data_IF_457335925932
#
_entry.id   IF_457335925932
#
_cell.length_a   1.000
_cell.length_b   1.000
_cell.length_c   1.000
_cell.angle_alpha   90.00
_cell.angle_beta   90.00
_cell.angle_gamma   90.00
#
_symmetry.space_group_name_H-M   'P 1'
#
loop_
_entity.id
_entity.type
_entity.pdbx_description
1 polymer ?
#
# COMPACT_ATOMS: atom_id res chain seq x y z
N UNK A 1 19.37 -20.16 -13.46
CA UNK A 1 18.26 -20.42 -13.08
C UNK A 1 17.93 -21.78 -13.22
N UNK A 2 16.87 -22.62 -12.44
CA UNK A 2 16.17 -23.96 -13.15
C UNK A 2 15.06 -23.91 -12.39
N UNK A 3 13.91 -24.07 -13.52
CA UNK A 3 12.42 -24.50 -13.48
C UNK A 3 12.45 -25.42 -11.87
N UNK A 4 11.79 -25.18 -11.06
CA UNK A 4 11.42 -26.08 -9.94
C UNK A 4 9.70 -26.68 -9.98
N UNK A 5 9.16 -26.90 -9.91
CA UNK A 5 7.57 -27.76 -9.90
C UNK A 5 7.16 -27.98 -8.57
N UNK A 6 6.58 -27.22 -7.37
CA UNK A 6 6.50 -27.41 -6.15
C UNK A 6 4.49 -27.39 -6.60
N UNK A 7 4.00 -28.40 -5.91
CA UNK A 7 2.67 -28.73 -6.54
C UNK A 7 1.68 -28.54 -7.92
N UNK A 8 2.44 -28.45 -9.15
CA UNK A 8 2.24 -28.00 -10.11
C UNK A 8 2.58 -26.67 -10.60
N UNK A 9 2.45 -25.69 -9.35
CA UNK A 9 2.96 -24.26 -9.86
C UNK A 9 4.85 -24.17 -9.68
N UNK A 10 5.32 -23.55 -10.43
CA UNK A 10 6.65 -23.70 -11.35
C UNK A 10 7.14 -22.51 -11.09
N UNK A 11 8.09 -22.72 -10.08
CA UNK A 11 9.01 -21.21 -9.04
C UNK A 11 10.56 -21.63 -9.95
N UNK A 12 10.92 -20.58 -9.82
CA UNK A 12 12.84 -20.14 -10.32
C UNK A 12 13.32 -20.43 -9.43
N UNK A 13 14.21 -21.64 -9.20
CA UNK A 13 15.00 -22.20 -8.33
C UNK A 13 16.25 -21.01 -8.66
N UNK A 14 16.78 -20.77 -8.01
CA UNK A 14 17.91 -20.03 -7.78
C UNK A 14 19.31 -20.51 -7.29
N UNK A 15 20.19 -20.16 -8.27
CA UNK A 15 21.63 -21.33 -7.56
C UNK A 15 22.13 -19.90 -6.24
N UNK A 16 21.86 -20.01 -5.45
CA UNK A 16 22.45 -19.38 -4.16
C UNK A 16 24.27 -18.86 -4.06
N UNK A 17 24.23 -17.69 -4.43
CA UNK A 17 25.80 -17.51 -4.28
C UNK A 17 26.41 -17.81 -2.67
N UNK A 18 27.38 -17.69 -2.48
CA UNK A 18 28.09 -17.56 -0.90
C UNK A 18 27.34 -16.98 -0.01
N UNK A 19 26.38 -15.66 -0.28
CA UNK A 19 26.16 -14.54 0.11
C UNK A 19 24.66 -14.81 0.26
N UNK A 20 24.08 -15.65 -0.40
CA UNK A 20 22.28 -15.86 0.14
C UNK A 20 22.02 -15.75 1.58
N UNK A 21 20.98 -15.49 1.69
CA UNK A 21 20.00 -15.70 3.21
C UNK A 21 18.92 -16.12 2.69
N UNK A 22 18.86 -17.67 3.54
CA UNK A 22 17.74 -18.31 3.70
C UNK A 22 16.42 -17.32 4.21
N UNK A 23 15.43 -17.53 3.49
CA UNK A 23 14.20 -16.58 3.89
C UNK A 23 12.84 -17.94 4.19
N UNK A 24 12.19 -17.95 4.93
CA UNK A 24 10.62 -18.26 4.69
C UNK A 24 9.41 -17.58 4.23
N UNK A 25 8.50 -17.65 3.74
CA UNK A 25 7.31 -17.02 3.08
C UNK A 25 6.79 -16.80 4.58
N UNK A 26 6.48 -15.77 4.96
CA UNK A 26 5.43 -15.56 5.40
C UNK A 26 4.05 -14.96 5.37
N UNK A 27 3.72 -14.17 4.20
CA UNK A 27 2.15 -14.48 3.66
C UNK A 27 2.51 -13.28 2.42
N UNK A 28 1.28 -12.94 1.96
CA UNK A 28 1.48 -11.83 1.09
C UNK A 28 -0.09 -11.65 0.84
N UNK A 29 -0.17 -10.61 -0.44
CA UNK A 29 -0.91 -10.21 -1.43
C UNK A 29 -0.30 -9.81 -2.78
N UNK A 30 -1.05 -10.54 -3.42
CA UNK A 30 -1.06 -10.21 -5.35
C UNK A 30 -1.92 -8.68 -5.27
N UNK A 31 -2.88 -8.66 -5.02
CA UNK A 31 -4.12 -7.76 -4.67
C UNK A 31 -3.20 -6.31 -4.71
N UNK A 32 -2.32 -6.29 -3.67
CA UNK A 32 -1.53 -5.17 -3.33
C UNK A 32 0.21 -5.25 -3.60
N UNK A 33 0.52 -6.55 -4.44
CA UNK A 33 1.34 -7.02 -4.55
C UNK A 33 2.89 -6.69 -3.98
N UNK A 34 2.31 -7.31 -2.37
CA UNK A 34 3.03 -7.21 -1.42
C UNK A 34 3.51 -8.79 -0.93
N UNK A 35 4.55 -9.19 -0.38
CA UNK A 35 4.83 -10.30 0.71
C UNK A 35 5.84 -10.11 1.49
N UNK A 36 5.54 -10.62 2.62
CA UNK A 36 6.49 -10.55 3.51
C UNK A 36 7.17 -12.03 3.85
N UNK A 37 8.94 -11.79 3.66
CA UNK A 37 9.50 -12.95 4.02
C UNK A 37 10.42 -12.65 5.53
N UNK A 38 10.76 -14.09 5.93
CA UNK A 38 11.47 -13.91 6.96
C UNK A 38 12.73 -14.61 7.27
N UNK A 39 14.10 -14.07 7.07
CA UNK A 39 15.29 -15.09 7.55
C UNK A 39 15.28 -14.76 9.13
N UNK A 40 16.48 -14.99 9.21
CA UNK A 40 17.72 -15.23 10.75
C UNK A 40 18.34 -13.94 10.69
N UNK A 41 18.36 -13.27 12.06
CA UNK A 41 19.00 -12.35 11.95
C UNK A 41 20.66 -12.49 12.17
N UNK A 42 20.66 -13.79 12.37
CA UNK A 42 22.42 -14.26 12.17
C UNK A 42 22.85 -14.78 11.36
N UNK A 43 21.50 -15.16 10.13
CA UNK A 43 22.09 -15.15 8.44
C UNK A 43 22.18 -14.00 7.62
N UNK A 44 21.48 -12.94 8.09
CA UNK A 44 21.23 -11.53 7.72
C UNK A 44 23.04 -10.76 8.44
N UNK A 45 23.33 -10.89 9.68
CA UNK A 45 24.37 -10.15 10.00
C UNK A 45 25.98 -11.10 9.44
N UNK A 46 25.94 -12.54 9.01
CA UNK A 46 27.06 -12.99 8.60
C UNK A 46 27.38 -12.63 7.29
N UNK A 47 26.46 -11.75 6.56
CA UNK A 47 26.55 -11.38 5.22
C UNK A 47 26.64 -10.57 4.88
N UNK A 48 25.94 -9.29 6.26
CA UNK A 48 26.20 -7.87 6.49
C UNK A 48 26.17 -6.99 8.04
N UNK A 49 26.96 -7.17 8.54
CA UNK A 49 26.70 -6.80 10.01
C UNK A 49 26.46 -5.12 10.36
N UNK A 50 26.38 -4.68 9.04
CA UNK A 50 26.08 -3.24 9.40
C UNK A 50 25.06 -3.12 8.77
N UNK A 51 24.12 -4.10 8.65
CA UNK A 51 23.05 -3.90 8.13
C UNK A 51 21.57 -3.36 8.88
N UNK A 52 21.16 -2.10 8.96
CA UNK A 52 20.02 -1.39 9.91
C UNK A 52 18.37 -1.50 8.98
N UNK A 53 17.27 -1.26 9.81
CA UNK A 53 16.28 -1.63 9.40
C UNK A 53 16.17 -0.16 9.01
N UNK A 54 14.94 -0.24 7.69
CA UNK A 54 14.68 0.81 7.27
C UNK A 54 13.77 2.22 7.91
N UNK A 55 14.21 3.39 7.83
CA UNK A 55 12.80 4.07 8.27
C UNK A 55 11.63 4.31 7.53
N UNK A 56 10.65 4.79 7.97
CA UNK A 56 9.40 5.10 6.76
C UNK A 56 9.53 6.51 6.98
N UNK A 57 9.07 6.95 5.95
CA UNK A 57 9.12 8.99 5.91
C UNK A 57 7.94 8.62 6.36
N UNK A 58 7.48 9.52 6.82
CA UNK A 58 6.38 10.29 7.83
C UNK A 58 5.16 10.56 6.55
N UNK A 59 5.48 11.04 5.57
CA UNK A 59 4.79 10.95 4.37
C UNK A 59 5.71 11.42 3.00
N UNK A 60 5.39 11.50 2.07
CA UNK A 60 5.60 11.66 0.87
C UNK A 60 5.30 12.84 -0.13
N UNK A 61 5.53 13.10 -0.98
CA UNK A 61 4.58 14.35 -2.02
C UNK A 61 4.69 14.50 -3.43
N UNK A 62 4.09 14.62 -4.37
CA UNK A 62 4.36 14.83 -5.54
C UNK A 62 5.62 16.40 -5.94
N UNK A 63 6.35 15.87 -6.61
CA UNK A 63 7.54 16.60 -6.86
C UNK A 63 8.82 16.53 -5.83
N UNK A 64 8.63 15.36 -5.06
CA UNK A 64 9.75 15.00 -3.70
C UNK A 64 10.40 13.69 -4.56
N UNK A 65 12.04 14.29 -4.30
CA UNK A 65 12.83 13.34 -4.75
C UNK A 65 12.22 12.23 -4.08
N UNK A 66 12.93 11.05 -5.27
CA UNK A 66 12.82 9.33 -5.50
C UNK A 66 13.75 8.84 -5.75
N UNK A 67 14.12 7.81 -5.33
CA UNK A 67 15.40 7.15 -5.40
C UNK A 67 15.58 5.99 -5.58
N UNK A 68 15.67 4.80 -6.41
CA UNK A 68 15.46 3.86 -6.33
C UNK A 68 16.75 2.90 -6.45
N UNK A 69 16.45 1.69 -5.40
CA UNK A 69 17.80 1.36 -5.01
C UNK A 69 17.66 -0.42 -5.36
N UNK A 70 17.90 -1.30 -6.46
CA UNK A 70 17.63 -2.42 -6.20
C UNK A 70 18.55 -3.53 -7.07
N UNK A 71 18.38 -4.50 -7.72
CA UNK A 71 18.98 -5.34 -8.73
C UNK A 71 18.94 -4.98 -9.83
N UNK A 72 19.18 -4.30 -10.62
CA UNK A 72 19.07 -4.01 -12.07
C UNK A 72 19.32 -5.37 -13.06
N UNK A 73 18.47 -5.62 -13.46
CA UNK A 73 19.37 -6.91 -14.76
C UNK A 73 19.91 -8.06 -13.85
N UNK A 74 20.23 -8.05 -12.72
CA UNK A 74 20.69 -9.20 -11.74
C UNK A 74 22.59 -8.65 -12.21
N UNK A 75 23.06 -7.74 -12.53
CA UNK A 75 24.28 -7.02 -12.37
C UNK A 75 24.68 -6.79 -11.45
N UNK A 76 23.93 -6.43 -9.92
CA UNK A 76 24.68 -6.14 -8.75
C UNK A 76 23.61 -4.96 -8.35
N UNK A 77 23.92 -3.97 -7.38
CA UNK A 77 23.15 -3.13 -7.39
C UNK A 77 22.89 -1.65 -7.82
N UNK A 78 21.94 -1.39 -8.35
CA UNK A 78 21.70 -0.06 -9.51
C UNK A 78 21.47 1.11 -8.47
N UNK A 79 21.19 2.43 -8.44
CA UNK A 79 20.91 3.35 -7.90
C UNK A 79 20.59 4.25 -8.83
N UNK A 80 19.09 4.74 -8.86
CA UNK A 80 18.70 6.13 -9.86
C UNK A 80 17.89 6.54 -9.03
N UNK A 81 17.61 7.78 -9.65
CA UNK A 81 17.20 8.96 -9.30
C UNK A 81 16.16 9.82 -9.99
N UNK A 82 15.10 9.89 -9.58
CA UNK A 82 14.01 11.11 -10.04
C UNK A 82 13.11 11.99 -9.23
N UNK A 83 11.55 11.84 -9.44
CA UNK A 83 10.62 12.42 -8.04
C UNK A 83 9.55 11.60 -8.17
N UNK A 84 8.47 11.74 -7.55
CA UNK A 84 7.25 11.73 -7.60
C UNK A 84 6.60 12.61 -8.33
N UNK A 85 5.91 11.69 -9.65
CA UNK A 85 5.44 12.49 -10.00
C UNK A 85 3.44 12.08 -10.07
N UNK A 86 3.24 11.13 -9.58
CA UNK A 86 1.85 11.00 -9.17
C UNK A 86 1.99 10.16 -7.96
N UNK A 87 1.14 11.23 -6.66
CA UNK A 87 1.25 10.47 -5.77
C UNK A 87 0.55 9.04 -5.19
N UNK A 88 -0.26 8.60 -6.11
CA UNK A 88 -1.39 7.63 -6.05
C UNK A 88 -2.33 7.72 -6.87
N UNK A 89 -2.58 6.42 -7.54
CA UNK A 89 -3.50 6.25 -9.00
C UNK A 89 -3.83 4.42 -9.19
N UNK A 90 -4.92 4.35 -9.60
CA UNK A 90 -4.74 2.79 -10.22
C UNK A 90 -4.38 2.63 -11.46
N UNK A 91 -3.36 1.63 -11.66
CA UNK A 91 -3.16 0.97 -12.86
C UNK A 91 -3.44 -0.17 -13.64
N UNK A 92 -3.44 -0.14 -14.47
CA UNK A 92 -3.33 -2.00 -14.74
C UNK A 92 -1.63 -2.34 -15.04
N UNK A 93 -1.62 -3.51 -14.59
CA UNK A 93 0.08 -3.66 -15.50
C UNK A 93 -0.02 -4.57 -16.78
N UNK A 94 0.63 -5.23 -17.67
CA UNK A 94 0.82 -5.38 -18.77
C UNK A 94 0.54 -7.39 -18.47
N UNK A 95 1.38 -7.81 -17.25
CA UNK A 95 1.48 -8.93 -16.71
C UNK A 95 -0.16 -9.19 -16.06
N UNK A 96 -0.42 -8.85 -15.76
CA UNK A 96 -1.90 -8.61 -15.09
C UNK A 96 -3.08 -7.74 -15.33
N UNK A 97 -3.62 -8.71 -16.66
CA UNK A 97 -5.13 -7.55 -17.08
C UNK A 97 -6.51 -7.45 -16.44
N UNK A 98 -6.13 -8.44 -15.13
CA UNK A 98 -7.50 -8.91 -14.38
C UNK A 98 -7.42 -7.88 -13.31
N UNK A 99 -6.33 -7.03 -12.57
CA UNK A 99 -6.61 -6.69 -11.69
C UNK A 99 -5.92 -4.87 -11.57
N UNK A 100 -6.45 -3.90 -11.09
CA UNK A 100 -6.09 -2.82 -10.95
C UNK A 100 -4.74 -2.37 -9.94
N UNK A 101 -3.97 -2.03 -9.59
CA UNK A 101 -3.03 -1.56 -8.72
C UNK A 101 -2.94 -0.63 -8.09
N UNK A 102 -3.21 -0.06 -7.20
CA UNK A 102 -2.53 1.44 -5.99
C UNK A 102 -1.19 1.62 -6.60
N UNK A 103 -0.47 2.42 -6.95
CA UNK A 103 0.51 2.65 -7.54
C UNK A 103 1.23 4.17 -7.35
N UNK A 104 2.56 4.74 -7.11
CA UNK A 104 2.89 5.81 -6.69
C UNK A 104 3.39 6.23 -8.35
N UNK A 105 3.35 7.15 -9.08
CA UNK A 105 3.78 7.36 -10.40
C UNK A 105 5.46 8.08 -9.85
N UNK A 106 6.35 7.61 -10.73
CA UNK A 106 7.59 8.27 -10.65
C UNK A 106 8.27 8.14 -12.56
N UNK A 107 9.24 9.60 -12.45
CA UNK A 107 9.96 9.35 -13.38
C UNK A 107 11.33 8.76 -13.40
N UNK A 108 11.67 8.31 -11.62
CA UNK A 108 13.05 7.51 -11.78
C UNK A 108 13.14 6.03 -12.94
N UNK A 109 14.35 5.97 -12.81
CA UNK A 109 14.30 4.85 -13.99
C UNK A 109 14.34 3.73 -13.34
N UNK A 110 13.66 3.03 -13.69
CA UNK A 110 13.25 1.15 -13.52
C UNK A 110 13.52 0.23 -14.44
N UNK A 111 14.57 -0.64 -14.44
CA UNK A 111 14.32 -1.79 -15.36
C UNK A 111 14.19 -3.18 -14.34
N UNK A 112 14.10 -3.97 -15.25
CA UNK A 112 13.59 -5.55 -14.98
C UNK A 112 14.80 -5.77 -13.89
N UNK A 113 14.59 -6.17 -12.69
CA UNK A 113 15.31 -6.05 -11.30
C UNK A 113 15.04 -5.57 -10.29
N UNK A 114 14.77 -4.10 -10.55
CA UNK A 114 14.40 -3.23 -9.37
C UNK A 114 13.41 -3.59 -9.27
N UNK A 115 12.10 -4.85 -9.40
CA UNK A 115 10.85 -5.15 -8.68
C UNK A 115 11.36 -5.34 -7.36
N UNK A 116 10.57 -5.06 -6.42
CA UNK A 116 11.01 -5.33 -4.86
C UNK A 116 11.96 -4.57 -3.92
N UNK A 117 12.43 -3.57 -4.67
CA UNK A 117 13.77 -3.15 -4.27
C UNK A 117 12.63 -1.71 -3.48
N UNK A 118 13.71 -1.00 -2.69
CA UNK A 118 13.15 0.23 -1.69
C UNK A 118 13.15 1.36 -2.69
N UNK A 119 12.14 2.66 -2.71
CA UNK A 119 12.12 3.83 -3.27
C UNK A 119 12.13 4.92 -2.15
N UNK A 120 13.04 5.84 -1.93
CA UNK A 120 13.54 6.46 -0.48
C UNK A 120 13.67 7.77 -1.60
N UNK A 121 13.30 8.65 0.00
CA UNK A 121 13.46 9.87 -0.41
C UNK A 121 14.53 10.41 0.23
N UNK A 122 15.24 11.76 -0.24
CA UNK A 122 16.35 12.30 0.22
C UNK A 122 16.88 12.27 1.48
N UNK A 123 16.21 11.98 2.59
CA UNK A 123 16.71 11.80 3.92
C UNK A 123 16.65 10.72 3.47
N UNK A 124 16.65 9.06 3.23
CA UNK A 124 16.76 8.01 2.72
C UNK A 124 16.10 6.94 3.75
N UNK A 125 14.82 7.90 3.48
CA UNK A 125 13.67 7.24 4.71
C UNK A 125 12.69 6.27 3.39
N UNK A 126 11.99 5.38 3.26
CA UNK A 126 11.18 4.24 2.64
C UNK A 126 10.23 5.09 2.06
N UNK A 127 9.59 5.88 0.66
CA UNK A 127 8.53 5.85 0.61
C UNK A 127 7.34 4.99 -0.30
N UNK A 128 8.23 3.89 -1.18
CA UNK A 128 7.63 2.77 -1.29
C UNK A 128 8.22 1.74 -1.55
N UNK A 129 7.61 0.74 -2.47
CA UNK A 129 8.77 -0.36 -2.83
C UNK A 129 8.60 -0.38 -4.65
N UNK A 130 9.40 -0.21 -5.31
CA UNK A 130 9.54 -0.34 -6.68
C UNK A 130 8.92 -1.48 -7.04
N UNK A 131 7.82 -1.65 -8.06
CA UNK A 131 7.27 -2.39 -8.82
C UNK A 131 7.34 -3.01 -10.38
N UNK A 132 7.26 -2.59 -11.31
CA UNK A 132 7.43 -2.68 -12.54
C UNK A 132 6.98 -0.82 -13.07
N UNK A 133 7.95 -0.71 -14.68
CA UNK A 133 7.58 0.32 -14.78
C UNK A 133 6.92 -0.11 -16.68
N UNK A 134 6.22 1.17 -16.86
CA UNK A 134 5.79 0.39 -18.32
C UNK A 134 7.01 0.25 -19.32
N UNK A 135 6.60 -0.60 -20.24
CA UNK A 135 8.00 -0.84 -20.95
C UNK A 135 7.76 0.33 -22.18
N UNK A 136 6.61 0.68 -22.61
CA UNK A 136 6.34 1.13 -23.99
C UNK A 136 6.16 2.39 -23.41
N UNK A 137 6.09 3.44 -22.45
CA UNK A 137 6.45 4.69 -22.36
C UNK A 137 7.39 4.99 -20.97
N UNK A 138 8.25 5.53 -21.83
CA UNK A 138 9.56 6.09 -21.11
C UNK A 138 9.39 7.40 -20.41
N UNK A 139 9.96 6.48 -18.74
CA UNK A 139 9.68 7.96 -17.59
C UNK A 139 8.67 7.97 -16.93
N UNK A 140 7.49 6.88 -17.27
CA UNK A 140 6.63 6.36 -16.42
C UNK A 140 7.08 5.17 -15.84
N UNK A 141 6.87 5.15 -14.05
CA UNK A 141 7.14 3.85 -13.55
C UNK A 141 6.38 3.97 -12.06
N UNK A 142 6.22 2.95 -11.72
CA UNK A 142 5.53 2.73 -10.85
C UNK A 142 6.25 1.97 -9.72
N UNK A 143 5.21 2.27 -8.14
CA UNK A 143 5.66 1.90 -6.95
C UNK A 143 4.38 1.76 -5.97
N UNK A 144 5.14 0.35 -5.11
CA UNK A 144 3.88 0.46 -4.15
C UNK A 144 3.82 1.50 -3.21
N UNK A 145 2.73 2.18 -2.73
CA UNK A 145 2.86 3.28 -1.98
C UNK A 145 3.27 2.84 -0.61
N UNK A 146 3.95 4.04 0.40
CA UNK A 146 4.16 3.89 1.44
C UNK A 146 3.35 3.29 2.82
N UNK A 147 1.92 3.81 2.08
CA UNK A 147 0.65 3.15 3.49
C UNK A 147 0.02 2.12 2.67
N UNK A 148 0.27 1.54 1.57
CA UNK A 148 0.49 0.03 1.40
C UNK A 148 1.11 -1.13 1.98
N UNK A 149 2.70 -0.51 1.66
CA UNK A 149 3.78 -1.11 2.45
C UNK A 149 3.58 -1.40 4.17
N UNK A 150 3.44 0.02 4.79
CA UNK A 150 3.35 0.05 6.22
C UNK A 150 2.15 -1.02 6.65
N UNK A 151 0.72 -1.06 6.16
CA UNK A 151 -0.42 -1.24 6.59
C UNK A 151 -0.18 -2.83 6.16
N UNK A 152 -0.18 -2.96 4.96
CA UNK A 152 0.21 -4.27 4.53
C UNK A 152 0.90 -5.17 5.50
N UNK A 153 2.33 -4.85 5.39
CA UNK A 153 3.07 -5.95 6.68
C UNK A 153 2.81 -6.17 7.36
N UNK A 154 2.34 -5.26 8.59
CA UNK A 154 1.87 -5.92 9.48
C UNK A 154 0.44 -6.21 9.93
N UNK A 155 -0.27 -5.91 8.53
CA UNK A 155 -1.90 -6.84 8.45
C UNK A 155 -0.92 -8.19 7.98
N UNK A 156 0.01 -8.44 7.46
CA UNK A 156 0.85 -9.88 6.98
C UNK A 156 0.81 -10.61 8.10
N UNK A 157 2.14 -9.81 8.49
CA UNK A 157 2.38 -10.29 10.01
C UNK A 157 1.13 -11.11 11.14
N UNK A 158 0.49 -10.12 11.26
CA UNK A 158 -0.67 -10.23 12.21
C UNK A 158 -1.63 -11.63 11.58
N UNK A 159 -1.86 -11.72 10.58
CA UNK A 159 -2.79 -12.76 9.85
C UNK A 159 -1.51 -13.73 9.14
N UNK A 160 -0.49 -13.81 9.55
CA UNK A 160 0.50 -14.91 9.45
C UNK A 160 0.43 -16.65 9.16
N UNK A 161 -0.83 -16.99 9.80
CA UNK A 161 -0.90 -18.25 9.89
C UNK A 161 -2.09 -18.86 9.01
N UNK A 162 -2.29 -17.54 8.25
CA UNK A 162 -3.28 -17.72 6.69
C UNK A 162 -2.19 -17.24 5.97
N UNK A 163 -1.24 -16.77 5.92
CA UNK A 163 -0.20 -16.22 5.30
C UNK A 163 -0.68 -15.60 3.82
N UNK A 164 -1.89 -14.81 4.35
CA UNK A 164 -2.50 -13.06 3.22
C UNK A 164 -3.06 -12.32 4.41
N UNK A 165 -3.15 -11.24 3.56
CA UNK A 165 -3.79 -10.26 4.27
C UNK A 165 -5.50 -10.10 4.71
N UNK A 166 -5.78 -9.39 5.88
CA UNK A 166 -6.73 -9.16 5.84
C UNK A 166 -8.07 -8.21 5.83
N UNK A 167 -8.50 -7.99 4.89
CA UNK A 167 -9.50 -6.31 5.03
C UNK A 167 -10.87 -6.38 5.46
N UNK A 168 -11.86 -5.38 6.38
CA UNK A 168 -13.03 -4.95 6.57
C UNK A 168 -13.47 -4.97 5.18
N UNK A 169 -15.22 -5.72 5.22
CA UNK A 169 -15.64 -5.31 4.04
C UNK A 169 -16.98 -4.09 4.37
N UNK A 170 -16.89 -3.24 4.43
CA UNK A 170 -17.94 -2.12 5.42
C UNK A 170 -19.01 -2.05 4.55
N UNK A 171 -19.31 -2.25 3.22
CA UNK A 171 -20.59 -2.12 2.31
C UNK A 171 -20.97 -0.96 1.52
N UNK A 172 -20.17 0.00 1.44
CA UNK A 172 -20.34 1.58 0.91
C UNK A 172 -19.69 1.55 -0.69
N UNK A 173 -20.64 1.42 -1.59
CA UNK A 173 -20.23 2.32 -2.49
C UNK A 173 -19.65 3.88 -2.42
N UNK A 174 -18.76 4.53 -2.90
CA UNK A 174 -18.15 5.80 -2.78
C UNK A 174 -17.81 5.88 -3.96
N UNK A 175 -18.06 7.57 -4.00
CA UNK A 175 -17.68 8.51 -5.43
C UNK A 175 -16.74 9.64 -5.03
N UNK A 176 -15.81 10.12 -6.01
CA UNK A 176 -15.15 11.19 -5.49
C UNK A 176 -15.54 12.60 -6.43
N UNK A 177 -15.67 13.60 -5.64
CA UNK A 177 -16.22 14.61 -6.34
C UNK A 177 -15.41 16.00 -6.45
N UNK A 178 -15.49 17.07 -6.96
CA UNK A 178 -14.66 18.22 -6.78
C UNK A 178 -13.12 18.35 -6.72
N UNK A 179 -12.39 17.28 -7.14
CA UNK A 179 -11.13 17.01 -7.11
C UNK A 179 -10.33 17.97 -7.94
N UNK A 180 -9.56 18.63 -6.40
CA UNK A 180 -8.47 19.49 -7.05
C UNK A 180 -6.99 19.30 -6.30
N UNK A 181 -6.07 20.44 -6.30
CA UNK A 181 -4.64 20.38 -6.14
C UNK A 181 -5.00 21.57 -4.78
N UNK A 182 -4.25 21.11 -3.76
CA UNK A 182 -4.32 21.88 -2.52
C UNK A 182 -2.76 21.91 -2.38
N UNK A 183 -2.28 23.43 -2.72
CA UNK A 183 -0.64 24.05 -2.61
C UNK A 183 -0.69 24.32 -0.87
N UNK A 184 0.40 23.75 0.14
CA UNK A 184 0.08 24.06 1.13
C UNK A 184 1.90 25.26 1.36
N UNK A 185 1.37 26.80 0.77
CA UNK A 185 2.26 27.45 1.12
C UNK A 185 3.55 27.31 2.57
N UNK A 186 3.81 26.99 3.71
CA UNK A 186 4.11 26.65 4.48
C UNK A 186 5.23 25.53 4.07
N UNK A 187 5.01 24.41 3.59
CA UNK A 187 5.90 23.78 2.92
C UNK A 187 6.31 23.78 2.10
N UNK A 188 5.94 24.58 0.91
CA UNK A 188 6.07 23.92 -0.54
C UNK A 188 5.19 23.16 -1.21
N UNK A 189 4.50 22.20 -0.25
CA UNK A 189 4.42 21.24 -0.80
C UNK A 189 2.69 21.07 -1.30
N UNK A 190 2.08 20.19 -2.12
CA UNK A 190 0.90 20.05 -2.60
C UNK A 190 0.29 18.58 -2.68
N UNK A 191 -1.33 18.73 -2.44
CA UNK A 191 -1.69 17.11 -2.42
C UNK A 191 -3.15 17.43 -3.51
N UNK A 192 -3.46 16.27 -4.31
CA UNK A 192 -4.67 16.42 -4.58
C UNK A 192 -5.91 15.86 -3.61
N UNK A 193 -6.71 16.65 -3.60
CA UNK A 193 -8.11 15.91 -2.71
C UNK A 193 -9.15 15.82 -3.32
N UNK A 194 -10.43 15.34 -2.93
CA UNK A 194 -11.50 14.90 -3.41
C UNK A 194 -12.71 14.99 -2.54
N UNK A 195 -13.63 15.71 -2.55
CA UNK A 195 -14.91 14.93 -1.93
C UNK A 195 -15.18 13.77 -1.90
N UNK A 196 -15.16 13.12 -0.88
CA UNK A 196 -15.68 11.34 -1.19
C UNK A 196 -16.93 11.09 -0.37
N UNK A 197 -17.71 10.85 -1.54
CA UNK A 197 -19.23 10.79 -0.85
C UNK A 197 -19.89 9.31 -1.03
N UNK A 198 -20.59 9.01 0.01
CA UNK A 198 -21.57 8.30 -0.62
C UNK A 198 -22.70 7.35 -1.28
N UNK A 199 -21.89 6.75 -2.51
CA UNK A 199 -23.50 6.42 -3.51
C UNK A 199 -24.39 5.76 -3.25
N UNK A 200 -24.20 5.11 -2.33
CA UNK A 200 -25.14 3.55 -1.77
C UNK A 200 -24.25 2.89 -0.87
N UNK A 201 -25.51 2.31 0.11
CA UNK A 201 -25.14 1.43 1.27
C UNK A 201 -25.75 0.49 1.47
N UNK A 202 -25.14 -0.90 1.01
CA UNK A 202 -25.40 -2.15 1.03
C UNK A 202 -26.32 -2.59 2.57
N UNK A 203 -27.62 -3.17 2.06
CA UNK A 203 -28.35 -3.80 3.46
C UNK A 203 -27.73 -4.49 4.47
N UNK A 204 -28.01 -4.77 5.52
CA UNK A 204 -26.89 -5.16 6.32
C UNK A 204 -25.55 -5.46 6.89
N UNK A 205 -24.82 -4.72 6.23
CA UNK A 205 -23.36 -3.98 6.10
C UNK A 205 -23.04 -3.16 7.14
N UNK A 206 -21.73 -3.52 7.51
CA UNK A 206 -21.43 -2.64 8.64
C UNK A 206 -21.56 -0.97 8.48
N UNK A 207 -21.59 -0.61 7.39
CA UNK A 207 -22.03 0.79 6.82
C UNK A 207 -23.61 1.34 7.78
N UNK A 208 -24.24 0.58 6.78
CA UNK A 208 -25.75 0.45 7.70
C UNK A 208 -25.44 0.41 8.65
N UNK A 209 -24.88 -0.71 9.89
CA UNK A 209 -25.15 -0.76 11.34
C UNK A 209 -24.32 0.64 12.17
N UNK A 210 -23.76 1.56 11.26
CA UNK A 210 -22.66 2.66 11.38
C UNK A 210 -23.88 4.07 11.48
N UNK A 211 -25.25 3.94 10.89
CA UNK A 211 -25.87 4.68 10.23
C UNK A 211 -25.31 5.25 9.34
N UNK A 212 -24.64 4.92 8.59
CA UNK A 212 -24.62 5.57 7.25
C UNK A 212 -25.39 5.67 6.31
N UNK A 213 -25.10 6.87 5.63
CA UNK A 213 -26.62 7.14 4.69
C UNK A 213 -25.79 7.40 2.99
N UNK A 214 -26.54 7.52 1.65
CA UNK A 214 -26.55 7.83 0.73
C UNK A 214 -25.80 9.23 1.04
N UNK A 215 -25.03 9.78 -0.02
CA UNK A 215 -24.72 11.56 0.17
C UNK A 215 -24.30 11.64 1.41
N UNK A 216 -23.86 11.09 2.28
CA UNK A 216 -22.99 11.38 3.32
C UNK A 216 -21.19 11.43 2.64
N UNK A 217 -21.02 13.00 3.35
CA UNK A 217 -19.16 12.79 2.76
C UNK A 217 -18.41 12.71 4.32
N UNK A 218 -17.48 11.61 3.36
CA UNK A 218 -16.66 10.68 4.49
C UNK A 218 -15.40 12.00 4.59
N UNK A 219 -15.11 12.65 5.69
CA UNK A 219 -14.14 13.60 6.35
C UNK A 219 -13.03 12.36 6.84
N UNK A 220 -12.96 12.08 7.89
CA UNK A 220 -12.38 11.15 8.57
C UNK A 220 -12.72 9.60 9.07
N UNK A 221 -12.01 8.85 9.17
CA UNK A 221 -12.00 7.41 9.89
C UNK A 221 -11.54 7.39 10.75
N UNK A 222 -12.51 7.08 12.37
CA UNK A 222 -11.99 6.95 13.96
C UNK A 222 -11.38 5.50 13.72
N UNK A 223 -10.49 5.43 14.51
CA UNK A 223 -9.75 3.82 14.85
C UNK A 223 -9.55 3.92 16.24
N UNK A 224 -10.39 3.09 17.27
CA UNK A 224 -9.52 3.18 18.61
C UNK A 224 -9.79 4.56 19.02
N UNK A 225 -10.64 5.67 18.98
CA UNK A 225 -10.30 6.87 18.75
C UNK A 225 -9.49 7.69 18.20
N UNK A 226 -8.48 7.01 17.27
CA UNK A 226 -7.42 7.44 16.63
C UNK A 226 -7.85 8.28 15.33
N UNK A 227 -7.62 9.19 14.73
CA UNK A 227 -8.34 9.63 13.68
C UNK A 227 -7.61 9.80 12.40
N UNK A 228 -7.89 9.32 11.20
CA UNK A 228 -7.60 9.25 10.09
C UNK A 228 -7.82 10.21 8.87
N UNK A 229 -7.47 11.49 8.62
CA UNK A 229 -8.53 11.95 7.35
C UNK A 229 -8.29 11.26 6.10
N UNK A 230 -9.15 11.79 5.88
CA UNK A 230 -9.57 10.89 4.26
C UNK A 230 -9.92 12.09 3.08
N UNK A 231 -8.63 12.14 2.42
CA UNK A 231 -8.37 13.68 1.46
C UNK A 231 -9.16 12.32 0.00
N UNK A 232 -9.01 11.38 -0.25
CA UNK A 232 -9.09 10.34 -0.98
C UNK A 232 -9.89 9.22 -1.11
N UNK A 233 -10.56 8.79 -2.17
CA UNK A 233 -10.87 7.08 -1.82
C UNK A 233 -10.02 6.30 -1.72
N UNK A 234 -8.98 5.98 -1.95
CA UNK A 234 -7.96 5.27 -1.93
C UNK A 234 -7.35 5.53 -0.39
N UNK A 235 -7.57 6.39 0.33
CA UNK A 235 -7.32 6.45 1.74
C UNK A 235 -7.94 5.45 2.33
N UNK A 236 -9.19 5.42 2.33
CA UNK A 236 -10.02 4.24 2.86
C UNK A 236 -9.64 2.90 2.82
N UNK A 237 -8.98 2.28 1.56
CA UNK A 237 -8.47 1.42 1.42
C UNK A 237 -7.30 1.01 1.66
N UNK A 238 -6.60 1.74 2.18
CA UNK A 238 -5.15 1.52 2.77
C UNK A 238 -5.50 1.52 4.73
N UNK A 239 -6.30 2.69 5.25
CA UNK A 239 -6.97 2.51 6.96
C UNK A 239 -7.74 1.14 6.68
N UNK A 240 -8.30 0.33 5.67
CA UNK A 240 -8.91 -0.83 6.11
C UNK A 240 -8.22 -1.97 6.40
N UNK A 241 -6.78 -1.82 5.92
CA UNK A 241 -5.45 -2.34 6.10
C UNK A 241 -4.97 -2.76 7.48
N UNK A 242 -5.09 -1.75 7.97
CA UNK A 242 -4.89 -1.35 10.04
C UNK A 242 -5.94 -2.64 10.91
N UNK A 243 -7.37 -2.26 10.41
CA UNK A 243 -8.26 -2.55 11.16
C UNK A 243 -7.94 -4.18 11.59
N UNK A 244 -8.50 -4.62 12.23
CA UNK A 244 -8.32 -6.11 13.03
C UNK A 244 -9.80 -6.04 13.87
N UNK A 245 -10.15 -7.85 14.20
CA UNK A 245 -11.37 -7.64 15.17
C UNK A 245 -10.44 -7.32 16.44
N UNK A 246 -11.92 -6.71 16.94
CA UNK A 246 -12.11 -6.31 18.33
C UNK A 246 -11.75 -4.36 17.82
N UNK A 247 -10.87 -3.66 16.64
CA UNK A 247 -10.75 -2.28 16.81
C UNK A 247 -12.43 -1.40 16.91
N UNK A 248 -12.67 -0.92 17.37
CA UNK A 248 -14.32 0.27 17.06
C UNK A 248 -13.85 1.07 16.05
N UNK A 249 -14.49 1.34 15.28
CA UNK A 249 -14.73 2.38 14.26
C UNK A 249 -15.51 3.12 14.01
N UNK A 250 -15.66 4.28 13.52
CA UNK A 250 -16.53 5.71 13.22
C UNK A 250 -15.77 6.29 11.91
N UNK A 251 -16.94 7.14 11.71
CA UNK A 251 -17.00 8.06 10.54
C UNK A 251 -17.10 9.11 11.04
N UNK A 252 -16.24 10.69 10.65
CA UNK A 252 -16.63 11.78 11.14
C UNK A 252 -17.12 12.43 9.54
N UNK A 253 -18.47 12.76 9.39
CA UNK A 253 -18.94 12.59 8.63
C UNK A 253 -19.50 14.32 7.79
N UNK A 254 -19.97 14.35 6.74
CA UNK A 254 -21.40 15.68 6.50
C UNK A 254 -21.95 15.38 6.14
N UNK A 255 -23.51 15.49 6.91
CA UNK A 255 -24.77 15.08 6.48
C UNK A 255 -25.57 16.29 6.34
N UNK A 256 -26.19 16.29 5.14
CA UNK A 256 -27.05 17.66 4.88
C UNK A 256 -26.17 18.71 5.32
N UNK A 257 -25.28 18.87 5.34
CA UNK A 257 -24.22 20.12 5.64
C UNK A 257 -24.12 20.14 7.23
N UNK A 258 -24.16 19.36 7.93
CA UNK A 258 -24.26 19.09 8.92
C UNK A 258 -23.20 18.62 9.36
N UNK A 259 -21.98 18.52 10.07
CA UNK A 259 -20.60 17.63 10.68
C UNK A 259 -20.80 16.83 11.98
N UNK A 260 -21.10 15.40 11.33
CA UNK A 260 -21.44 14.58 12.78
C UNK A 260 -20.30 13.38 12.87
N UNK A 261 -20.38 12.88 14.25
CA UNK A 261 -20.11 11.65 14.07
C UNK A 261 -21.10 10.04 13.66
N UNK A 262 -20.30 9.20 12.88
CA UNK A 262 -21.35 8.17 12.38
C UNK A 262 -21.64 7.17 13.79
N UNK A 263 -22.63 6.08 14.11
CA UNK A 263 -22.79 5.60 14.84
C UNK A 263 -21.14 4.72 15.27
N UNK A 264 -20.78 3.77 16.21
CA UNK A 264 -19.43 3.40 16.26
C UNK A 264 -19.90 1.80 15.84
N UNK A 265 -18.69 0.93 15.60
CA UNK A 265 -19.09 -0.42 15.10
C UNK A 265 -17.66 -1.22 15.60
N UNK A 266 -17.90 -2.32 16.40
CA UNK A 266 -16.71 -2.76 17.23
C UNK A 266 -16.61 -4.17 15.99
N UNK A 267 -15.10 -4.50 15.50
CA UNK A 267 -14.95 -5.23 14.41
C UNK A 267 -15.20 -6.93 15.30
N UNK A 268 -15.73 -8.03 14.16
CA UNK A 268 -15.86 -9.07 14.65
C UNK A 268 -14.84 -10.10 13.46
N UNK A 269 -14.34 -11.19 14.30
CA UNK A 269 -13.77 -12.13 12.60
C UNK A 269 -14.22 -11.94 11.74
N UNK A 270 -15.39 -12.60 11.51
CA UNK A 270 -16.24 -12.57 10.79
C UNK A 270 -16.85 -11.30 9.65
N UNK A 271 -16.46 -10.00 9.61
CA UNK A 271 -15.93 -8.73 9.08
C UNK A 271 -14.97 -8.56 8.36
N UNK A 272 -13.96 -9.46 8.61
CA UNK A 272 -12.60 -9.55 7.85
C UNK A 272 -12.45 -10.60 6.83
N UNK A 273 -12.59 -10.41 5.30
CA UNK A 273 -12.30 -11.47 4.61
C UNK A 273 -10.78 -11.33 4.58
N UNK A 274 -10.29 -12.63 4.09
CA UNK A 274 -8.97 -12.79 2.89
C UNK A 274 -8.65 -12.37 1.89
N UNK A 275 -8.06 -11.43 1.72
CA UNK A 275 -7.41 -10.81 0.11
C UNK A 275 -6.35 -11.44 -0.43
N UNK A 276 -6.34 -11.82 -1.54
CA UNK A 276 -5.11 -12.75 -2.13
C UNK A 276 -4.23 -11.97 -2.52
#
# INVERSE_FOLDING_TARGET
MVPKKVNGTEYMNYKYDEYAIPASYVGGSVTYDLAVVKASKEDVFNVNPYVLPVEFASSYSVGETAIAIGNSEGEGISVTQGVVSVYSEYINLEIDKERSYRSIRIDTAIYSGNSGGGLFNSRGELIGITNAGDETDQNINFAIPLEIVKYGVANIVRNSVDKQMKVATLGLTIEEKNTHYEFNSKTGKGSTISTVQISSVKSKSIAEKMNLSSNDILNSLIINGEEYKINRSYDIGSLLLLIKEGDTISFKINSNNEEKESSSYTLSRSDLSLID
#
